data_IF_367155756782
#
_entry.id   IF_367155756782
#
_cell.length_a   1.000
_cell.length_b   1.000
_cell.length_c   1.000
_cell.angle_alpha   90.00
_cell.angle_beta   90.00
_cell.angle_gamma   90.00
#
_symmetry.space_group_name_H-M   'P 1'
#
loop_
_entity.id
_entity.type
_entity.pdbx_description
1 polymer ?
#
# COMPACT_ATOMS: atom_id res chain seq x y z
N UNK A 1 16.43 32.25 2.57
CA UNK A 1 17.52 32.26 1.35
C UNK A 1 16.31 33.07 0.43
N UNK A 2 17.39 33.99 -0.70
CA UNK A 2 16.81 34.80 -1.23
C UNK A 2 15.75 34.06 -2.67
N UNK A 3 14.78 33.84 -3.00
CA UNK A 3 14.29 33.20 -4.08
C UNK A 3 14.83 33.88 -5.42
N UNK A 4 15.54 32.87 -6.17
CA UNK A 4 15.63 33.06 -7.42
C UNK A 4 14.95 33.44 -8.27
N UNK A 5 15.52 34.64 -9.21
CA UNK A 5 14.43 35.27 -9.83
C UNK A 5 14.48 34.42 -11.20
N UNK A 6 12.80 34.22 -11.71
CA UNK A 6 12.42 33.26 -12.88
C UNK A 6 13.21 33.50 -13.55
N UNK A 7 13.53 33.18 -14.85
CA UNK A 7 14.71 33.63 -16.24
C UNK A 7 13.50 33.77 -17.22
N UNK A 8 12.23 32.94 -16.60
CA UNK A 8 11.27 33.56 -18.06
C UNK A 8 10.28 34.40 -17.17
N UNK A 9 9.89 35.75 -17.60
CA UNK A 9 9.16 36.57 -17.06
C UNK A 9 8.00 36.29 -17.45
N UNK A 10 7.23 35.73 -18.76
CA UNK A 10 6.37 35.22 -19.43
C UNK A 10 5.45 33.90 -18.94
N UNK A 11 6.72 32.98 -18.12
CA UNK A 11 6.42 31.83 -17.78
C UNK A 11 5.36 32.03 -15.87
N UNK A 12 5.61 33.28 -15.83
CA UNK A 12 5.23 33.64 -14.19
C UNK A 12 3.97 34.20 -14.26
N UNK A 13 3.18 33.56 -13.10
CA UNK A 13 1.60 33.75 -12.95
C UNK A 13 1.49 35.09 -12.49
N UNK A 14 1.58 36.19 -13.47
CA UNK A 14 1.49 37.72 -13.04
C UNK A 14 0.03 38.32 -12.83
N UNK A 15 -1.08 37.47 -13.71
CA UNK A 15 -2.51 38.32 -13.63
C UNK A 15 -3.26 37.09 -12.81
N UNK A 16 -4.37 37.60 -11.87
CA UNK A 16 -5.44 37.15 -11.24
C UNK A 16 -6.71 36.70 -12.07
N UNK A 17 -7.06 36.07 -11.95
CA UNK A 17 -8.43 35.44 -12.99
C UNK A 17 -9.30 34.96 -11.63
N UNK A 18 -10.72 35.95 -11.71
CA UNK A 18 -11.50 35.43 -10.96
C UNK A 18 -12.99 35.95 -11.67
N UNK A 19 -13.35 34.17 -11.61
CA UNK A 19 -14.71 34.16 -12.47
C UNK A 19 -15.94 33.09 -11.63
N UNK A 20 -16.95 33.68 -12.34
CA UNK A 20 -18.12 33.29 -11.40
C UNK A 20 -18.27 31.93 -12.35
N UNK A 21 -18.84 30.78 -11.48
CA UNK A 21 -18.84 29.42 -12.41
C UNK A 21 -20.38 29.06 -11.80
N UNK A 22 -21.13 27.93 -12.32
CA UNK A 22 -22.34 27.47 -12.07
C UNK A 22 -22.32 26.58 -11.12
N UNK A 23 -22.69 25.80 -10.16
CA UNK A 23 -22.57 24.56 -9.16
C UNK A 23 -22.56 23.40 -10.04
N UNK A 24 -23.05 22.73 -11.30
CA UNK A 24 -22.69 22.11 -11.82
C UNK A 24 -21.23 21.85 -12.62
N UNK A 25 -20.32 22.83 -12.98
CA UNK A 25 -19.03 23.24 -13.71
C UNK A 25 -18.17 23.62 -12.04
N UNK A 26 -18.56 23.63 -11.17
CA UNK A 26 -17.66 23.66 -9.75
C UNK A 26 -17.77 22.13 -9.48
N UNK A 27 -18.75 21.41 -9.41
CA UNK A 27 -18.07 20.20 -8.74
C UNK A 27 -17.75 19.38 -10.02
N UNK A 28 -17.83 19.33 -11.36
CA UNK A 28 -16.90 19.22 -12.41
C UNK A 28 -15.50 19.42 -12.21
N UNK A 29 -15.42 20.43 -12.08
CA UNK A 29 -13.72 20.74 -11.35
C UNK A 29 -13.35 19.96 -10.29
N UNK A 30 -14.04 19.88 -9.27
CA UNK A 30 -13.55 19.39 -7.83
C UNK A 30 -13.83 17.69 -8.12
N UNK A 31 -14.74 17.14 -8.77
CA UNK A 31 -14.14 15.68 -9.43
C UNK A 31 -13.15 15.85 -10.37
N UNK A 32 -12.62 16.47 -11.12
CA UNK A 32 -10.88 16.76 -11.68
C UNK A 32 -10.18 16.87 -10.63
N UNK A 33 -10.31 17.39 -9.93
CA UNK A 33 -9.36 17.73 -8.61
C UNK A 33 -9.22 16.79 -7.90
N UNK A 34 -9.81 15.89 -7.21
CA UNK A 34 -9.92 14.85 -6.50
C UNK A 34 -9.33 13.28 -7.40
N UNK A 35 -9.51 13.26 -8.66
CA UNK A 35 -9.31 12.50 -9.56
C UNK A 35 -7.89 12.63 -10.26
N UNK A 36 -7.03 13.95 -10.31
CA UNK A 36 -5.78 14.30 -10.94
C UNK A 36 -4.92 14.73 -9.56
N UNK A 37 -3.66 14.62 -10.52
CA UNK A 37 -2.50 15.50 -9.28
C UNK A 37 -2.36 16.99 -9.17
N UNK A 38 -3.79 17.18 -9.11
CA UNK A 38 -4.24 19.00 -9.26
C UNK A 38 -4.07 19.47 -7.96
N UNK A 39 -3.25 19.95 -7.16
CA UNK A 39 -3.56 20.80 -5.72
C UNK A 39 -4.33 21.85 -5.45
N UNK A 40 -4.90 22.17 -6.47
CA UNK A 40 -6.01 23.12 -6.27
C UNK A 40 -6.51 23.55 -7.82
N UNK A 41 -8.42 23.42 -7.24
CA UNK A 41 -9.22 24.29 -8.73
C UNK A 41 -8.85 24.81 -9.29
N UNK A 42 -8.09 26.42 -8.96
CA UNK A 42 -7.38 27.11 -9.89
C UNK A 42 -5.92 26.05 -10.75
N UNK A 43 -5.69 25.42 -10.11
CA UNK A 43 -4.45 24.66 -10.95
C UNK A 43 -4.98 23.35 -12.06
N UNK A 44 -6.51 23.15 -12.07
CA UNK A 44 -6.88 22.21 -12.92
C UNK A 44 -7.26 23.03 -14.11
N UNK A 45 -7.96 24.38 -13.98
CA UNK A 45 -8.61 25.65 -14.43
C UNK A 45 -7.35 26.40 -15.82
N UNK A 46 -6.23 26.25 -15.01
CA UNK A 46 -4.95 26.56 -15.09
C UNK A 46 -4.88 25.60 -16.73
N UNK A 47 -4.51 24.04 -16.32
CA UNK A 47 -4.48 23.28 -17.12
C UNK A 47 -5.29 23.16 -18.11
N UNK A 48 -6.75 23.04 -18.21
CA UNK A 48 -7.60 23.74 -19.05
C UNK A 48 -7.16 25.12 -19.63
N UNK A 49 -6.99 25.73 -19.51
CA UNK A 49 -7.19 26.40 -20.13
C UNK A 49 -5.25 27.28 -21.09
N UNK A 50 -4.50 26.23 -19.99
CA UNK A 50 -3.35 26.24 -21.15
C UNK A 50 -3.40 24.78 -22.21
N UNK A 51 -4.72 23.97 -22.38
CA UNK A 51 -4.45 22.65 -23.28
C UNK A 51 -3.35 21.76 -22.13
N UNK A 52 -3.21 22.09 -21.49
CA UNK A 52 -2.10 20.75 -20.82
C UNK A 52 -2.89 19.59 -20.46
N UNK A 53 -2.23 18.60 -20.99
CA UNK A 53 -2.81 16.98 -20.24
C UNK A 53 -2.64 17.13 -18.49
N UNK A 54 -4.24 16.69 -18.08
CA UNK A 54 -4.49 16.07 -16.64
C UNK A 54 -3.52 14.80 -16.53
N UNK A 55 -3.05 14.95 -15.82
CA UNK A 55 -2.73 13.47 -15.43
C UNK A 55 -3.60 13.09 -14.23
N UNK A 56 -4.97 12.18 -14.81
CA UNK A 56 -5.63 11.45 -13.81
C UNK A 56 -4.82 10.22 -13.52
N UNK A 57 -4.77 10.08 -11.82
CA UNK A 57 -4.27 9.31 -10.95
C UNK A 57 -5.32 8.73 -10.57
N UNK A 58 -5.62 7.37 -11.23
CA UNK A 58 -6.17 6.33 -11.76
C UNK A 58 -5.32 5.32 -10.50
N UNK A 59 -5.89 5.51 -8.60
CA UNK A 59 -5.39 4.85 -8.16
C UNK A 59 -6.01 3.55 -8.07
N UNK A 60 -5.70 2.65 -8.84
CA UNK A 60 -6.11 1.51 -9.05
C UNK A 60 -5.99 0.55 -7.57
N UNK A 61 -6.89 0.41 -6.39
CA UNK A 61 -7.64 0.49 -5.34
C UNK A 61 -7.92 -1.53 -5.18
N UNK A 62 -7.95 -1.54 -5.88
CA UNK A 62 -8.61 -3.25 -6.36
C UNK A 62 -7.40 -4.16 -5.26
N UNK A 63 -6.40 -4.12 -5.56
CA UNK A 63 -5.34 -4.54 -4.67
C UNK A 63 -4.82 -4.28 -3.40
N UNK A 64 -5.37 -2.95 -2.99
CA UNK A 64 -5.25 -2.53 -1.75
C UNK A 64 -5.42 -4.00 -0.43
N UNK A 65 -6.91 -4.40 -0.66
CA UNK A 65 -7.37 -5.16 0.80
C UNK A 65 -6.54 -6.69 0.58
N UNK A 66 -5.97 -7.08 -0.78
CA UNK A 66 -5.15 -7.94 -0.92
C UNK A 66 -3.83 -8.26 -0.52
N UNK A 67 -3.38 -6.82 -0.83
CA UNK A 67 -1.81 -6.60 0.10
C UNK A 67 -1.51 -6.32 1.35
N UNK A 68 -2.82 -6.23 1.88
CA UNK A 68 -3.20 -5.89 3.66
C UNK A 68 -3.49 -7.55 4.58
N UNK A 69 -3.90 -8.00 3.28
CA UNK A 69 -4.20 -9.67 4.08
C UNK A 69 -3.24 -10.23 3.88
N UNK A 70 -2.19 -10.42 2.89
CA UNK A 70 -0.73 -10.69 2.70
C UNK A 70 0.54 -10.46 3.99
N UNK A 71 0.15 -8.63 4.13
CA UNK A 71 0.94 -8.61 4.77
C UNK A 71 0.70 -8.24 6.34
N UNK A 72 -0.40 -9.43 6.78
CA UNK A 72 -0.94 -9.70 8.17
C UNK A 72 -0.43 -11.19 7.84
N UNK A 73 -0.52 -12.25 6.82
CA UNK A 73 -0.38 -13.52 7.02
C UNK A 73 1.50 -13.67 6.86
N UNK A 74 1.75 -12.92 6.37
CA UNK A 74 3.82 -12.45 6.37
C UNK A 74 4.10 -11.98 8.40
N UNK A 75 3.28 -11.28 8.29
CA UNK A 75 3.47 -11.03 10.00
C UNK A 75 3.52 -11.71 10.72
N UNK A 76 2.71 -12.91 10.79
CA UNK A 76 2.38 -14.16 11.33
C UNK A 76 2.99 -15.03 11.54
N UNK A 77 3.66 -15.64 9.95
CA UNK A 77 4.81 -16.67 9.52
C UNK A 77 6.14 -15.96 10.50
N UNK A 78 6.60 -15.09 9.90
CA UNK A 78 7.37 -14.48 10.60
C UNK A 78 7.83 -14.89 12.18
N UNK A 79 6.88 -14.35 12.91
CA UNK A 79 6.11 -14.18 14.62
C UNK A 79 6.34 -16.25 14.88
N UNK A 80 6.57 -17.00 14.29
CA UNK A 80 5.99 -18.29 14.26
C UNK A 80 7.30 -19.10 14.05
N UNK A 81 8.04 -18.77 13.26
CA UNK A 81 9.39 -19.00 12.75
C UNK A 81 10.56 -18.41 13.73
N UNK A 82 10.45 -17.38 14.04
CA UNK A 82 11.22 -16.67 15.72
C UNK A 82 10.75 -17.39 16.89
N UNK A 83 9.72 -18.05 17.40
CA UNK A 83 9.56 -18.50 18.03
C UNK A 83 9.94 -20.13 17.61
N UNK A 84 9.79 -21.04 16.71
CA UNK A 84 10.53 -22.24 16.14
C UNK A 84 11.85 -21.91 16.60
N UNK A 85 12.53 -20.99 16.17
CA UNK A 85 13.89 -20.74 16.05
C UNK A 85 14.15 -20.50 17.58
N UNK A 86 13.30 -20.15 18.82
CA UNK A 86 13.94 -19.86 19.92
C UNK A 86 13.19 -21.36 20.69
N UNK A 87 12.73 -22.03 20.24
CA UNK A 87 12.58 -23.78 20.76
C UNK A 87 13.75 -24.52 20.35
N UNK A 88 14.25 -24.18 19.16
CA UNK A 88 15.46 -25.05 18.72
C UNK A 88 16.41 -24.76 19.24
N UNK A 89 17.02 -23.42 19.09
CA UNK A 89 17.88 -22.83 20.23
C UNK A 89 18.15 -23.51 21.87
N UNK A 90 16.43 -23.42 22.70
CA UNK A 90 16.17 -24.14 23.95
C UNK A 90 17.06 -25.45 23.74
N UNK A 91 16.62 -25.72 23.00
CA UNK A 91 16.43 -27.93 22.79
C UNK A 91 18.09 -27.72 22.85
N UNK A 92 18.81 -26.96 21.91
CA UNK A 92 20.05 -27.63 22.10
C UNK A 92 21.00 -26.59 23.07
N UNK A 93 20.68 -26.01 23.96
CA UNK A 93 20.80 -25.84 25.06
C UNK A 93 20.78 -26.66 26.30
N UNK A 94 20.00 -27.29 26.34
CA UNK A 94 19.19 -28.01 27.25
C UNK A 94 20.26 -28.90 27.61
N UNK A 95 20.23 -29.40 28.85
CA UNK A 95 21.29 -30.33 29.28
C UNK A 95 20.84 -31.74 29.87
N UNK A 96 19.48 -31.73 30.00
CA UNK A 96 18.81 -32.77 30.62
C UNK A 96 17.87 -33.47 29.92
N UNK A 97 17.69 -34.82 29.87
CA UNK A 97 16.71 -35.27 28.51
C UNK A 97 15.22 -35.13 28.88
N UNK A 98 15.11 -34.56 29.91
CA UNK A 98 13.45 -34.07 30.10
C UNK A 98 13.41 -32.83 30.14
N UNK A 99 14.35 -31.91 29.73
CA UNK A 99 14.29 -30.46 29.25
C UNK A 99 13.79 -30.70 27.32
N UNK A 100 15.08 -31.78 26.52
CA UNK A 100 14.99 -31.73 25.54
C UNK A 100 13.80 -32.42 25.21
N UNK A 101 13.00 -33.09 25.64
CA UNK A 101 11.12 -33.98 25.77
C UNK A 101 10.89 -32.85 25.50
N UNK A 102 10.62 -31.88 26.31
CA UNK A 102 9.66 -30.72 26.61
C UNK A 102 9.75 -29.64 25.41
N UNK A 103 10.86 -28.78 25.25
CA UNK A 103 11.08 -28.73 24.04
C UNK A 103 10.80 -28.99 22.70
N UNK A 104 10.90 -30.51 22.66
CA UNK A 104 10.15 -31.16 21.33
C UNK A 104 8.83 -30.75 21.43
N UNK A 105 8.21 -31.84 22.24
CA UNK A 105 6.67 -31.57 22.54
C UNK A 105 5.88 -29.78 22.06
N UNK A 106 6.86 -29.28 22.58
CA UNK A 106 6.31 -27.74 22.19
C UNK A 106 6.37 -27.36 21.00
N UNK A 107 7.61 -27.57 20.42
CA UNK A 107 8.04 -27.29 18.69
C UNK A 107 6.97 -27.90 17.52
N UNK A 108 6.47 -29.45 18.35
CA UNK A 108 5.56 -30.24 17.37
C UNK A 108 4.60 -29.60 17.38
N UNK A 109 3.47 -28.81 19.28
CA UNK A 109 2.44 -28.21 18.57
C UNK A 109 2.50 -27.01 18.19
N UNK A 110 3.58 -26.04 17.61
CA UNK A 110 3.95 -24.97 17.02
C UNK A 110 4.02 -25.59 15.51
N UNK A 111 4.32 -26.47 15.20
CA UNK A 111 4.45 -26.80 13.99
C UNK A 111 2.95 -27.16 13.43
N UNK A 112 2.21 -27.65 14.01
CA UNK A 112 0.90 -28.24 13.55
C UNK A 112 -0.12 -26.50 13.82
N UNK A 113 0.10 -25.62 14.00
CA UNK A 113 -0.18 -24.12 13.92
C UNK A 113 0.33 -23.71 12.25
N UNK A 114 1.04 -24.16 11.99
CA UNK A 114 1.61 -23.62 10.20
C UNK A 114 0.48 -23.85 9.69
N UNK A 115 0.32 -25.12 9.76
CA UNK A 115 -0.23 -25.99 8.00
C UNK A 115 -1.80 -25.12 7.93
N UNK A 116 -2.40 -25.09 8.80
CA UNK A 116 -3.65 -24.11 8.38
C UNK A 116 -3.43 -22.31 8.07
N UNK A 117 -1.88 -22.34 8.30
CA UNK A 117 -1.97 -20.72 7.46
C UNK A 117 -1.02 -20.72 6.54
N UNK A 118 -0.34 -21.75 6.08
CA UNK A 118 0.00 -22.22 4.68
C UNK A 118 -1.17 -22.04 3.74
N UNK A 119 -2.51 -22.56 4.07
CA UNK A 119 -3.32 -23.16 3.52
C UNK A 119 -3.86 -22.06 3.58
N UNK A 120 -4.13 -21.29 4.34
CA UNK A 120 -4.89 -19.39 4.11
C UNK A 120 -3.70 -18.84 3.09
N UNK A 121 -2.25 -18.86 3.17
CA UNK A 121 -1.41 -18.20 2.02
C UNK A 121 -2.03 -18.33 0.77
N UNK A 122 -2.25 -19.99 0.51
CA UNK A 122 -2.85 -20.47 -0.61
C UNK A 122 -3.39 -20.11 -0.71
N UNK A 123 -4.57 -20.44 -0.33
CA UNK A 123 -6.34 -19.31 -0.70
C UNK A 123 -5.74 -18.00 -1.51
N UNK A 124 -5.01 -16.90 -0.73
CA UNK A 124 -4.84 -15.29 -1.16
C UNK A 124 -4.29 -15.67 -2.49
N UNK A 125 -3.12 -16.40 -2.86
CA UNK A 125 -2.21 -16.16 -3.66
C UNK A 125 -3.50 -16.94 -4.85
N UNK A 126 -4.26 -18.10 -4.79
CA UNK A 126 -5.03 -18.39 -5.79
C UNK A 126 -5.99 -17.28 -6.04
N UNK A 127 -6.71 -16.65 -5.38
CA UNK A 127 -7.35 -15.52 -5.48
C UNK A 127 -6.93 -14.29 -6.46
N UNK A 128 -5.18 -14.05 -6.05
CA UNK A 128 -4.51 -13.15 -6.76
C UNK A 128 -3.74 -13.52 -8.14
N UNK A 129 -4.20 -14.88 -8.05
CA UNK A 129 -3.56 -15.52 -9.72
C UNK A 129 -5.22 -15.33 -10.65
N UNK A 130 -6.39 -15.98 -9.93
CA UNK A 130 -7.43 -15.43 -10.89
C UNK A 130 -7.77 -14.15 -10.80
N UNK A 131 -7.51 -13.22 -10.06
CA UNK A 131 -7.56 -11.65 -10.17
C UNK A 131 -6.34 -11.13 -11.62
N UNK A 132 -5.44 -11.82 -11.85
CA UNK A 132 -4.30 -11.62 -12.79
C UNK A 132 -4.60 -11.90 -13.98
N UNK A 133 -5.55 -13.33 -14.18
CA UNK A 133 -5.89 -13.71 -14.86
C UNK A 133 -7.13 -13.22 -15.78
N UNK A 134 -7.81 -12.78 -15.26
CA UNK A 134 -9.15 -11.57 -15.72
C UNK A 134 -8.71 -10.48 -16.57
N UNK A 135 -7.20 -9.95 -16.40
CA UNK A 135 -6.56 -8.89 -17.03
C UNK A 135 -6.09 -8.77 -18.34
#
# INVERSE_FOLDING_TARGET
>A
MPRKKATERDAVLTHNIVIRVTEETFKKLEKIKKESDCKSIAQVVRNILADRHIKYIVKDMSMNGTMEELAMIRKEIKAIGININQQTHRFHISQSDAERSFHFRKTAEIYRSIDPKIDDLLQIVSKLAEKWLQG
#
